data_IF_215036902470
#
_entry.id   IF_215036902470
#
_cell.length_a   1.000
_cell.length_b   1.000
_cell.length_c   1.000
_cell.angle_alpha   90.00
_cell.angle_beta   90.00
_cell.angle_gamma   90.00
#
_symmetry.space_group_name_H-M   'P 1'
#
loop_
_entity.id
_entity.type
_entity.pdbx_description
1 polymer ?
#
# COMPACT_ATOMS: atom_id res chain seq x y z
N UNK A 1 53.83 -25.36 -7.25
CA UNK A 1 52.73 -24.95 -5.98
C UNK A 1 51.87 -23.83 -5.31
N UNK A 2 53.01 -22.73 -5.56
CA UNK A 2 52.54 -21.46 -5.26
C UNK A 2 51.20 -21.22 -6.57
N UNK A 3 51.49 -21.12 -8.08
CA UNK A 3 50.25 -21.00 -8.62
C UNK A 3 49.34 -21.41 -8.82
N UNK A 4 49.30 -22.85 -7.93
CA UNK A 4 48.09 -23.54 -8.03
C UNK A 4 46.83 -22.74 -6.62
N UNK A 5 47.72 -22.49 -5.59
CA UNK A 5 47.24 -21.57 -4.83
C UNK A 5 46.66 -20.44 -4.91
N UNK A 6 47.69 -19.25 -6.06
CA UNK A 6 47.07 -18.21 -6.30
C UNK A 6 45.55 -18.59 -7.35
N UNK A 7 45.83 -19.44 -8.03
CA UNK A 7 44.69 -19.98 -9.01
C UNK A 7 43.50 -20.07 -8.10
N UNK A 8 43.54 -20.52 -7.55
CA UNK A 8 42.25 -21.07 -6.18
C UNK A 8 41.82 -19.84 -5.39
N UNK A 9 42.92 -19.23 -5.26
CA UNK A 9 42.30 -18.05 -4.04
C UNK A 9 41.65 -16.96 -5.15
N UNK A 10 41.82 -16.54 -5.88
CA UNK A 10 41.21 -15.62 -7.09
C UNK A 10 39.38 -16.17 -7.90
N UNK A 11 39.89 -17.76 -7.50
CA UNK A 11 38.64 -18.17 -7.99
C UNK A 11 37.33 -18.33 -6.76
N UNK A 12 37.57 -18.23 -5.77
CA UNK A 12 36.92 -17.96 -4.53
C UNK A 12 36.74 -16.66 -4.42
N UNK A 13 37.69 -15.60 -4.73
CA UNK A 13 37.40 -14.48 -4.39
C UNK A 13 36.44 -14.05 -5.44
N UNK A 14 36.51 -13.98 -6.81
CA UNK A 14 35.59 -14.29 -7.91
C UNK A 14 34.03 -14.90 -7.66
N UNK A 15 33.67 -15.62 -7.07
CA UNK A 15 32.66 -16.36 -6.19
C UNK A 15 31.81 -15.48 -5.17
N UNK A 16 32.92 -15.47 -4.53
CA UNK A 16 32.61 -14.57 -2.83
C UNK A 16 31.94 -12.90 -3.76
N UNK A 17 32.91 -12.56 -4.81
CA UNK A 17 32.44 -10.99 -4.98
C UNK A 17 31.04 -10.87 -5.96
N UNK A 18 30.97 -12.26 -7.10
CA UNK A 18 29.70 -12.46 -7.39
C UNK A 18 28.78 -13.03 -6.62
N UNK A 19 28.30 -13.42 -5.73
CA UNK A 19 27.45 -14.24 -4.62
C UNK A 19 26.97 -12.83 -4.19
N UNK A 20 28.00 -11.81 -3.74
CA UNK A 20 28.16 -11.19 -2.24
C UNK A 20 27.35 -9.59 -3.46
N UNK A 21 27.67 -9.38 -4.43
CA UNK A 21 27.03 -8.58 -5.82
C UNK A 21 25.82 -8.87 -6.12
N UNK A 22 25.18 -10.26 -6.74
CA UNK A 22 24.41 -11.04 -6.93
C UNK A 22 22.95 -10.37 -5.54
N UNK A 23 23.33 -10.54 -4.35
CA UNK A 23 22.67 -10.39 -3.03
C UNK A 23 22.46 -9.17 -3.14
N UNK A 24 23.66 -8.12 -2.98
CA UNK A 24 23.79 -7.04 -2.81
C UNK A 24 22.33 -6.20 -3.55
N UNK A 25 22.39 -6.80 -5.15
CA UNK A 25 21.55 -6.37 -5.75
C UNK A 25 19.95 -6.71 -5.75
N UNK A 26 19.53 -7.66 -4.99
CA UNK A 26 18.45 -8.58 -4.90
C UNK A 26 18.05 -7.63 -3.45
N UNK A 27 18.70 -7.18 -1.87
CA UNK A 27 18.30 -6.54 -1.37
C UNK A 27 18.29 -5.17 -1.18
N UNK A 28 19.00 -4.86 -1.75
CA UNK A 28 18.90 -2.93 -2.02
C UNK A 28 17.65 -2.44 -3.13
N UNK A 29 16.64 -1.97 -2.83
CA UNK A 29 15.64 -1.34 -3.34
C UNK A 29 15.85 -0.06 -4.46
N UNK A 30 17.07 0.38 -3.80
CA UNK A 30 17.27 1.75 -4.24
C UNK A 30 17.88 1.41 -6.04
N UNK A 31 18.23 -0.11 -6.26
CA UNK A 31 18.43 -0.15 -7.57
C UNK A 31 17.51 -0.60 -8.51
N UNK A 32 16.29 -0.86 -8.37
CA UNK A 32 14.98 -1.01 -9.04
C UNK A 32 14.87 -0.13 -9.57
N UNK A 33 15.35 0.29 -11.62
CA UNK A 33 15.16 1.31 -12.29
C UNK A 33 13.31 1.39 -12.90
N UNK A 34 12.41 0.90 -11.63
CA UNK A 34 11.11 1.07 -11.57
C UNK A 34 10.56 1.08 -10.44
N UNK A 35 10.05 2.12 -10.05
CA UNK A 35 9.38 2.47 -8.44
C UNK A 35 8.96 1.02 -8.35
N UNK A 36 8.87 1.52 -6.73
CA UNK A 36 8.68 0.13 -5.81
C UNK A 36 6.34 0.49 -6.49
N UNK A 37 6.11 -0.80 -6.51
CA UNK A 37 4.56 -1.11 -6.67
C UNK A 37 3.90 -0.48 -4.98
N UNK A 38 2.65 -0.30 -5.59
CA UNK A 38 1.92 0.25 -4.06
C UNK A 38 0.25 -0.47 -4.46
N UNK A 39 -0.36 -1.71 -4.28
CA UNK A 39 -1.31 -2.39 -4.25
C UNK A 39 -2.46 -1.29 -3.86
N UNK A 40 -3.47 -1.26 -4.39
CA UNK A 40 -4.23 -0.10 -3.80
C UNK A 40 -5.66 -1.19 -3.45
N UNK A 41 -6.37 -1.17 -2.14
CA UNK A 41 -7.02 -1.90 -1.86
C UNK A 41 -8.34 -1.43 -2.15
N UNK A 42 -9.93 -1.83 -2.37
CA UNK A 42 -11.01 -1.67 -2.32
C UNK A 42 -11.09 -0.49 -0.96
N UNK A 43 -11.06 -0.84 0.04
CA UNK A 43 -11.22 0.26 1.36
C UNK A 43 -10.93 1.70 0.77
N UNK A 44 -9.88 1.71 0.47
CA UNK A 44 -8.99 3.31 0.41
C UNK A 44 -9.67 3.85 -1.20
N UNK A 45 -10.32 3.33 -1.75
CA UNK A 45 -11.00 3.69 -3.37
C UNK A 45 -12.23 3.80 -3.01
N UNK A 46 -12.84 3.40 -1.89
CA UNK A 46 -14.22 3.62 -1.52
C UNK A 46 -14.20 5.08 -0.46
N UNK A 47 -13.15 5.39 0.45
CA UNK A 47 -13.17 6.19 1.20
C UNK A 47 -12.52 7.88 0.15
N UNK A 48 -12.25 7.38 -0.94
CA UNK A 48 -11.39 8.65 -1.50
C UNK A 48 -10.19 9.43 -1.06
N UNK A 49 -9.97 9.65 0.09
CA UNK A 49 -8.76 10.48 0.01
C UNK A 49 -7.65 10.12 -0.01
N UNK A 50 -6.98 9.12 -0.44
CA UNK A 50 -5.91 8.68 -2.05
C UNK A 50 -5.52 10.08 -2.65
N UNK A 51 -7.08 10.59 -3.19
CA UNK A 51 -6.96 11.42 -4.46
C UNK A 51 -6.29 12.85 -3.28
N UNK A 52 -6.34 13.01 -2.41
CA UNK A 52 -6.09 14.15 -2.20
C UNK A 52 -4.27 13.87 -1.51
N UNK A 53 -4.25 12.69 -1.26
CA UNK A 53 -2.42 12.52 -0.86
C UNK A 53 -1.93 12.10 -2.49
N UNK A 54 -2.73 11.39 -3.21
CA UNK A 54 -1.82 11.74 -4.45
C UNK A 54 -1.67 12.95 -5.22
N UNK A 55 -2.35 14.00 -5.23
CA UNK A 55 -2.44 15.23 -5.28
C UNK A 55 -1.28 16.01 -4.49
N UNK A 56 -1.02 15.75 -3.13
CA UNK A 56 -0.21 16.43 -2.77
C UNK A 56 1.40 16.19 -2.88
N UNK A 57 1.42 14.99 -3.73
CA UNK A 57 2.51 14.61 -4.12
C UNK A 57 3.82 13.62 -3.05
N UNK A 58 2.88 12.86 -2.47
CA UNK A 58 3.39 11.87 -0.53
C UNK A 58 3.33 10.51 -1.90
N UNK A 59 2.44 10.28 -2.87
CA UNK A 59 2.82 9.15 -3.37
C UNK A 59 3.18 9.32 -4.60
N UNK A 60 4.86 8.85 -4.79
CA UNK A 60 5.53 8.84 -5.80
C UNK A 60 5.94 7.40 -6.56
N UNK A 61 5.64 6.56 -5.88
CA UNK A 61 5.53 5.17 -6.61
C UNK A 61 4.13 5.06 -7.08
N UNK A 62 4.72 4.01 -8.41
CA UNK A 62 2.81 3.64 -9.26
C UNK A 62 2.16 2.67 -8.56
N UNK A 63 1.29 3.40 -8.45
CA UNK A 63 -0.27 2.89 -7.98
C UNK A 63 -0.65 1.78 -9.20
N UNK A 64 -0.61 0.59 -8.03
CA UNK A 64 -1.40 -0.86 -8.95
C UNK A 64 -2.95 -1.02 -8.42
N UNK A 65 -3.50 -0.70 -9.35
CA UNK A 65 -5.29 -1.39 -8.65
C UNK A 65 -5.34 -3.01 -9.33
N UNK A 66 -5.25 -3.49 -9.01
CA UNK A 66 -5.95 -5.26 -9.32
C UNK A 66 -7.26 -5.20 -10.09
N UNK A 67 -7.16 -5.99 -10.65
CA UNK A 67 -8.75 -6.17 -11.73
C UNK A 67 -9.41 -6.83 -10.33
N UNK A 68 -9.46 -7.86 -9.63
CA UNK A 68 -10.06 -8.14 -8.50
C UNK A 68 -10.31 -7.39 -7.65
N UNK A 69 -10.12 -6.22 -7.21
CA UNK A 69 -10.54 -4.83 -6.22
C UNK A 69 -11.31 -3.99 -7.58
N UNK A 70 -11.22 -4.10 -8.21
CA UNK A 70 -12.57 -3.50 -9.44
C UNK A 70 -13.42 -4.18 -9.04
N UNK A 71 -13.19 -6.10 -9.39
CA UNK A 71 -14.38 -6.32 -9.51
C UNK A 71 -15.04 -6.83 -8.21
N UNK A 72 -14.58 -6.47 -7.11
CA UNK A 72 -15.09 -6.18 -5.76
C UNK A 72 -16.08 -5.20 -5.88
N UNK A 73 -15.34 -4.01 -6.41
CA UNK A 73 -16.20 -2.73 -6.21
C UNK A 73 -17.44 -2.74 -7.30
N UNK A 74 -17.23 -3.57 -8.37
CA UNK A 74 -18.44 -3.50 -9.42
C UNK A 74 -19.60 -4.62 -8.94
N UNK A 75 -19.01 -5.69 -7.98
CA UNK A 75 -19.94 -6.44 -7.67
C UNK A 75 -20.46 -5.87 -6.15
N UNK A 76 -20.46 -5.19 -5.53
CA UNK A 76 -20.80 -4.03 -4.56
C UNK A 76 -22.05 -3.45 -5.26
N UNK A 77 -21.25 -2.29 -6.41
CA UNK A 77 -22.31 -1.79 -6.84
C UNK A 77 -23.21 -2.43 -7.08
N UNK A 78 -23.29 -3.31 -7.78
CA UNK A 78 -24.82 -4.24 -8.70
C UNK A 78 -25.54 -5.08 -7.49
N UNK A 79 -24.63 -5.34 -6.45
CA UNK A 79 -25.74 -6.47 -5.62
C UNK A 79 -25.71 -6.01 -4.09
N UNK A 80 -25.45 -4.88 -3.45
CA UNK A 80 -25.14 -4.18 -2.06
C UNK A 80 -26.95 -2.96 -2.22
N UNK A 81 -26.82 -3.26 -1.05
CA UNK A 81 -27.95 -1.86 -0.60
C UNK A 81 -27.37 -0.32 -1.42
N UNK A 82 -28.73 0.28 -1.22
CA UNK A 82 -28.19 1.96 -2.14
C UNK A 82 -26.95 2.75 -1.46
N UNK A 83 -27.03 2.27 0.07
CA UNK A 83 -25.48 3.46 0.37
C UNK A 83 -23.97 2.38 -0.07
N UNK A 84 -24.21 1.67 0.13
CA UNK A 84 -22.77 0.03 -0.02
C UNK A 84 -22.59 0.77 -2.19
N UNK A 85 -23.73 0.22 -2.70
CA UNK A 85 -23.77 0.85 -4.33
C UNK A 85 -23.37 1.73 -4.21
N UNK A 86 -23.77 2.69 -3.84
CA UNK A 86 -23.46 4.47 -3.96
C UNK A 86 -21.62 4.95 -3.71
N UNK A 87 -21.33 4.33 -2.40
CA UNK A 87 -20.17 3.88 -2.42
C UNK A 87 -19.03 3.31 -3.30
N UNK A 88 -19.40 1.94 -3.80
CA UNK A 88 -18.73 1.12 -4.41
C UNK A 88 -18.66 2.39 -5.86
N UNK A 89 -19.61 3.03 -6.24
CA UNK A 89 -19.42 3.17 -7.47
C UNK A 89 -18.88 5.00 -7.45
N UNK A 90 -18.89 5.18 -6.23
CA UNK A 90 -17.91 6.58 -5.96
C UNK A 90 -16.29 6.09 -6.15
N UNK A 91 -15.99 4.82 -5.30
CA UNK A 91 -14.99 3.83 -5.55
C UNK A 91 -14.15 3.70 -7.20
N UNK A 92 -15.18 3.50 -8.15
CA UNK A 92 -14.63 3.30 -9.33
C UNK A 92 -14.13 4.60 -9.91
N UNK A 93 -15.27 5.79 -9.68
CA UNK A 93 -14.81 6.89 -10.15
C UNK A 93 -13.27 7.26 -9.23
N UNK A 94 -13.41 7.26 -8.14
CA UNK A 94 -12.15 7.56 -7.80
C UNK A 94 -10.34 7.19 -8.48
N UNK A 95 -10.69 5.79 -9.27
CA UNK A 95 -9.60 5.12 -9.83
C UNK A 95 -9.34 5.97 -11.26
N UNK A 96 -10.44 6.10 -11.97
CA UNK A 96 -10.73 7.13 -12.83
C UNK A 96 -10.14 8.76 -12.37
N UNK A 97 -10.18 9.24 -11.88
CA UNK A 97 -9.88 10.29 -11.04
C UNK A 97 -8.38 10.04 -11.13
N UNK A 98 -7.68 9.39 -10.49
CA UNK A 98 -6.16 9.14 -10.06
C UNK A 98 -5.76 8.73 -11.18
N UNK A 99 -6.68 8.11 -12.34
CA UNK A 99 -6.15 7.97 -14.06
C UNK A 99 -5.58 9.03 -14.51
N UNK A 100 -6.66 10.02 -14.63
CA UNK A 100 -6.45 11.73 -15.44
C UNK A 100 -5.32 12.28 -14.64
N UNK A 101 -4.38 12.10 -13.76
CA UNK A 101 -3.82 12.92 -13.10
C UNK A 101 -2.54 12.96 -13.68
N UNK A 102 -1.78 13.97 -14.21
CA UNK A 102 -0.68 13.84 -14.58
C UNK A 102 0.79 13.63 -14.22
N UNK A 103 0.67 13.65 -12.67
CA UNK A 103 1.67 13.36 -12.00
C UNK A 103 1.68 11.92 -10.99
N UNK A 104 0.25 11.60 -11.41
CA UNK A 104 0.22 10.18 -10.98
C UNK A 104 0.48 9.10 -11.85
N UNK A 105 1.23 7.88 -11.41
CA UNK A 105 1.35 6.50 -11.97
C UNK A 105 0.44 5.72 -11.89
N UNK A 106 -0.61 5.32 -12.12
CA UNK A 106 -1.55 4.72 -11.77
C UNK A 106 -1.94 3.36 -12.97
N UNK A 107 -1.65 1.84 -12.72
CA UNK A 107 -1.46 1.01 -13.80
C UNK A 107 -2.61 0.24 -13.34
N UNK A 108 -3.73 -0.66 -14.49
CA UNK A 108 -4.23 -1.62 -13.64
C UNK A 108 -3.65 -3.19 -13.64
N UNK A 109 -3.66 -3.66 -12.38
CA UNK A 109 -2.85 -4.62 -12.68
C UNK A 109 -3.34 -6.46 -13.07
N UNK A 110 -3.02 -7.07 -13.93
CA UNK A 110 -3.99 -7.84 -14.42
C UNK A 110 -3.69 -9.14 -13.55
N UNK A 111 -4.17 -9.55 -12.13
CA UNK A 111 -4.24 -10.35 -11.64
C UNK A 111 -5.93 -11.62 -11.51
N UNK A 112 -6.45 -11.14 -12.44
CA UNK A 112 -7.79 -12.14 -12.44
C UNK A 112 -9.52 -11.40 -12.48
N UNK A 113 -10.05 -11.49 -12.43
CA UNK A 113 -11.19 -10.80 -12.42
C UNK A 113 -12.15 -11.29 -10.53
N UNK A 114 -11.76 -12.88 -10.49
CA UNK A 114 -12.47 -12.97 -9.21
C UNK A 114 -11.13 -13.86 -8.30
N UNK A 115 -10.92 -13.00 -7.37
CA UNK A 115 -10.61 -13.74 -6.39
C UNK A 115 -10.94 -14.97 -5.31
N UNK A 116 -11.21 -16.26 -5.63
CA UNK A 116 -11.57 -17.22 -5.51
C UNK A 116 -11.35 -17.34 -3.15
N UNK A 117 -9.93 -17.26 -2.86
CA UNK A 117 -9.62 -16.66 -1.51
C UNK A 117 -9.99 -15.58 -0.91
N UNK A 118 -10.76 -14.51 -1.74
CA UNK A 118 -11.08 -13.27 -1.44
C UNK A 118 -10.11 -12.16 -1.53
N UNK A 119 -10.39 -10.98 -1.80
CA UNK A 119 -9.56 -9.60 -2.00
C UNK A 119 -7.94 -9.59 -1.53
N UNK A 120 -8.47 -10.01 -0.18
CA UNK A 120 -7.60 -9.33 0.90
C UNK A 120 -6.09 -10.39 0.65
N UNK A 121 -6.72 -11.59 0.97
CA UNK A 121 -5.76 -12.84 0.51
C UNK A 121 -5.14 -12.80 -0.84
N UNK A 122 -5.58 -12.31 -2.08
CA UNK A 122 -4.74 -11.84 -3.41
C UNK A 122 -4.31 -11.10 -3.54
N UNK A 123 -4.27 -9.61 -2.61
CA UNK A 123 -3.30 -8.89 -1.86
C UNK A 123 -2.12 -8.85 -1.34
N UNK A 124 -1.97 -9.59 -0.39
CA UNK A 124 -1.03 -9.88 0.54
C UNK A 124 -0.26 -10.74 -0.55
N UNK A 125 -0.77 -12.05 -1.14
CA UNK A 125 0.20 -13.04 -2.16
C UNK A 125 0.89 -11.94 -3.39
N UNK A 126 0.17 -11.37 -4.02
CA UNK A 126 0.81 -10.11 -4.76
C UNK A 126 1.89 -9.13 -4.52
N UNK A 127 1.66 -8.72 -3.16
CA UNK A 127 2.53 -7.76 -2.50
C UNK A 127 3.57 -8.69 -2.25
N UNK A 128 3.71 -9.72 -1.90
CA UNK A 128 4.77 -10.77 -1.49
C UNK A 128 5.74 -10.98 -2.85
N UNK A 129 4.96 -11.60 -4.12
CA UNK A 129 5.41 -12.02 -5.21
C UNK A 129 5.88 -10.99 -6.10
N UNK A 130 5.42 -9.65 -6.07
CA UNK A 130 6.23 -8.79 -6.79
C UNK A 130 7.04 -7.36 -5.52
N UNK A 131 7.51 -7.73 -4.24
CA UNK A 131 7.43 -7.04 -3.28
C UNK A 131 7.16 -5.35 -3.63
N UNK A 132 6.22 -5.44 -3.72
CA UNK A 132 4.80 -4.38 -3.48
C UNK A 132 4.71 -3.69 -2.03
N UNK A 133 4.19 -2.51 -1.75
CA UNK A 133 3.33 -2.21 -0.45
C UNK A 133 2.17 -2.31 -0.45
N UNK A 134 1.22 -1.88 0.83
CA UNK A 134 -0.16 -1.99 0.40
C UNK A 134 -0.56 -0.96 0.66
N UNK A 135 -1.42 -0.29 0.41
CA UNK A 135 -2.24 0.81 0.67
C UNK A 135 -3.90 0.92 1.10
N UNK A 136 -3.84 0.66 2.17
CA UNK A 136 -5.64 0.19 2.79
C UNK A 136 -5.52 0.67 4.04
N UNK A 137 -7.32 1.17 3.81
CA UNK A 137 -7.59 1.94 5.44
C UNK A 137 -8.11 0.62 6.25
N UNK A 138 -7.80 -0.53 6.02
CA UNK A 138 -8.89 -1.81 7.04
C UNK A 138 -7.50 -2.05 7.63
N UNK A 139 -7.98 -2.14 9.03
CA UNK A 139 -7.06 -2.69 10.45
C UNK A 139 -6.68 -4.38 9.92
N UNK A 140 -7.52 -5.16 10.00
CA UNK A 140 -7.15 -6.13 9.67
C UNK A 140 -6.29 -6.44 8.79
N UNK A 141 -6.65 -6.11 7.23
CA UNK A 141 -5.04 -6.44 6.04
C UNK A 141 -3.94 -5.76 6.72
N UNK A 142 -4.47 -4.70 7.37
CA UNK A 142 -2.66 -3.90 7.87
C UNK A 142 -2.25 -4.79 8.84
N UNK A 143 -2.63 -5.15 9.60
CA UNK A 143 -2.03 -6.15 10.41
C UNK A 143 -1.13 -7.24 9.98
N UNK A 144 -2.50 -8.19 9.27
CA UNK A 144 -1.69 -9.53 8.67
C UNK A 144 -0.36 -9.00 7.82
N UNK A 145 -0.79 -8.03 6.64
CA UNK A 145 0.36 -7.68 5.82
C UNK A 145 1.61 -7.34 7.18
N UNK A 146 1.70 -6.50 8.13
CA UNK A 146 2.74 -6.11 8.84
C UNK A 146 3.39 -7.64 9.31
N UNK A 147 2.83 -8.81 9.79
CA UNK A 147 3.08 -9.31 10.19
C UNK A 147 4.14 -10.55 9.07
N UNK A 148 3.32 -10.75 7.55
CA UNK A 148 4.02 -10.92 6.58
C UNK A 148 4.92 -9.90 6.46
N UNK A 149 5.65 -8.65 7.00
CA UNK A 149 6.90 -8.08 6.53
C UNK A 149 6.67 -7.34 5.39
N UNK A 150 5.27 -7.11 4.83
CA UNK A 150 4.73 -6.30 3.72
C UNK A 150 4.62 -4.85 4.28
N UNK A 151 5.20 -4.02 3.66
CA UNK A 151 4.66 -2.35 3.74
C UNK A 151 3.58 -2.16 3.88
N UNK A 152 2.63 -1.36 5.09
CA UNK A 152 1.49 -0.85 4.63
C UNK A 152 1.25 0.10 4.52
N UNK A 153 0.71 1.39 3.47
CA UNK A 153 0.64 2.56 3.77
C UNK A 153 -1.17 2.85 3.54
N UNK A 154 -1.22 3.20 5.46
CA UNK A 154 -2.23 3.58 5.73
C UNK A 154 -2.65 4.80 5.83
N UNK A 155 -3.53 5.29 5.05
CA UNK A 155 -4.32 6.85 4.79
C UNK A 155 -5.03 7.34 6.05
N UNK A 156 -5.46 6.01 6.73
CA UNK A 156 -5.86 6.47 8.04
C UNK A 156 -5.05 7.06 9.11
N UNK A 157 -3.99 6.10 9.11
CA UNK A 157 -2.84 6.75 10.31
C UNK A 157 -1.71 7.92 9.92
N UNK A 158 -1.88 7.79 8.31
CA UNK A 158 -1.10 9.24 7.80
C UNK A 158 -1.85 10.47 7.97
N UNK A 159 -3.25 10.51 8.27
CA UNK A 159 -4.31 11.23 8.34
C UNK A 159 -4.44 11.79 9.56
N UNK A 160 -3.69 10.56 10.93
CA UNK A 160 -4.15 10.88 12.18
C UNK A 160 -2.74 11.11 12.70
N UNK A 161 -2.10 11.11 12.14
CA UNK A 161 -0.52 11.40 12.02
C UNK A 161 0.24 12.99 11.63
N UNK A 162 -0.71 13.62 11.04
CA UNK A 162 -0.51 15.23 10.09
C UNK A 162 -1.50 15.63 11.33
N UNK A 163 -2.41 15.35 11.69
CA UNK A 163 -2.94 16.49 12.94
C UNK A 163 -2.05 17.08 14.10
N UNK A 164 -2.00 18.63 13.99
CA UNK A 164 -1.50 18.94 14.33
C UNK A 164 -0.97 18.94 15.98
N UNK A 165 0.16 18.50 16.73
CA UNK A 165 0.75 18.49 18.02
C UNK A 165 0.33 19.55 18.62
N UNK A 166 -0.14 20.20 19.43
CA UNK A 166 -0.70 20.92 19.89
C UNK A 166 0.57 21.59 20.89
N UNK A 167 0.94 22.98 21.09
CA UNK A 167 2.40 23.26 21.72
C UNK A 167 1.69 23.88 23.20
N UNK A 168 2.95 23.64 24.26
CA UNK A 168 2.57 24.34 25.38
C UNK A 168 1.85 25.95 25.32
N UNK A 169 1.01 26.46 25.44
CA UNK A 169 0.19 27.15 25.50
C UNK A 169 -0.71 27.72 24.25
N UNK A 170 -0.97 26.61 23.49
CA UNK A 170 -1.86 26.82 22.38
C UNK A 170 -3.85 26.64 23.20
N UNK A 171 -4.43 27.26 22.85
CA UNK A 171 -5.66 27.16 23.72
C UNK A 171 -6.54 26.36 22.16
N UNK A 172 -7.84 25.42 22.47
CA UNK A 172 -8.26 24.10 21.59
C UNK A 172 -9.63 25.08 22.17
N UNK A 173 -10.64 24.53 20.95
CA UNK A 173 -11.67 24.56 21.20
C UNK A 173 -12.23 22.94 21.48
N UNK A 174 -12.82 22.49 22.75
CA UNK A 174 -13.11 21.15 22.72
C UNK A 174 -14.96 21.17 22.81
N UNK A 175 -15.34 20.28 21.88
CA UNK A 175 -16.78 20.30 21.49
C UNK A 175 -17.13 19.16 22.66
N UNK A 176 -18.32 19.68 23.72
CA UNK A 176 -18.78 18.08 24.44
C UNK A 176 -19.85 17.28 23.77
N UNK A 177 -19.64 16.12 23.09
CA UNK A 177 -20.92 15.71 22.66
C UNK A 177 -21.99 15.01 23.39
N UNK A 178 -21.32 14.42 24.08
CA UNK A 178 -22.10 13.26 25.36
C UNK A 178 -21.75 13.70 26.86
N UNK A 179 -22.31 13.57 27.71
CA UNK A 179 -22.13 13.66 29.20
C UNK A 179 -21.71 12.03 29.43
N UNK A 180 -20.59 11.61 30.10
CA UNK A 180 -19.74 10.76 30.96
C UNK A 180 -20.49 9.71 31.30
N UNK A 181 -20.41 8.41 30.94
CA UNK A 181 -21.29 7.53 31.87
C UNK A 181 -20.48 7.13 33.15
N UNK A 182 -19.73 7.26 33.57
CA UNK A 182 -19.17 6.97 35.69
C UNK A 182 -19.85 7.92 36.26
N UNK A 183 -20.15 7.15 37.09
CA UNK A 183 -20.87 7.23 38.28
C UNK A 183 -19.86 8.39 39.81
N UNK A 184 -18.62 8.42 39.10
CA UNK A 184 -17.19 9.39 40.30
C UNK A 184 -17.29 10.65 39.92
N UNK A 185 -18.75 11.54 39.32
CA UNK A 185 -18.59 13.16 39.24
C UNK A 185 -19.60 13.18 39.59
#
# INVERSE_FOLDING_TARGET
MEYIIITTLVLIALETSYLTWRNYKETNPATRKGGRLILVDTSVLIDGRIISVAQSGFITDTLAVPRSVIGELQFLADNADHEKRSRARYGLDVVKELQNMEHVDLMILQDGSKAEDGVDERLLTLAKQRNAAICTIDYNLNKVASVEGIQVLNINELAQTLRMAYLPGERMLLELVQKGQDGHQ
#
